data_IF_421676696907
#
_entry.id   IF_421676696907
#
_cell.length_a   1.000
_cell.length_b   1.000
_cell.length_c   1.000
_cell.angle_alpha   90.00
_cell.angle_beta   90.00
_cell.angle_gamma   90.00
#
_symmetry.space_group_name_H-M   'P 1'
#
loop_
_entity.id
_entity.type
_entity.pdbx_description
1 polymer ?
#
# COMPACT_ATOMS: atom_id res chain seq x y z
N UNK A 1 -16.34 -1.62 4.09
CA UNK A 1 -15.64 -1.20 5.34
C UNK A 1 -15.43 0.35 5.91
N UNK A 2 -15.51 0.53 6.87
CA UNK A 2 -15.39 1.89 7.39
C UNK A 2 -13.80 1.81 7.31
N UNK A 3 -13.64 3.42 6.92
CA UNK A 3 -12.09 3.87 6.43
C UNK A 3 -11.69 4.27 8.24
N UNK A 4 -10.81 3.12 7.90
CA UNK A 4 -9.18 3.47 9.05
C UNK A 4 -9.06 5.08 9.39
N UNK A 5 -8.62 5.35 10.73
CA UNK A 5 -7.82 6.90 10.57
C UNK A 5 -6.21 6.24 11.02
N UNK A 6 -5.79 5.34 11.39
CA UNK A 6 -4.71 4.64 11.36
C UNK A 6 -4.41 3.28 11.03
N UNK A 7 -3.30 3.40 10.52
CA UNK A 7 -2.67 2.12 10.00
C UNK A 7 -3.09 0.15 10.55
N UNK A 8 -3.51 -0.49 9.79
CA UNK A 8 -3.47 -1.88 9.76
C UNK A 8 -2.29 -2.59 9.49
N UNK A 9 -1.39 -3.22 10.08
CA UNK A 9 -0.76 -3.93 9.63
C UNK A 9 -1.31 -5.64 9.19
N UNK A 10 -1.03 -6.45 8.69
CA UNK A 10 -1.13 -7.76 8.42
C UNK A 10 0.05 -8.57 8.40
N UNK A 11 0.05 -9.98 9.20
CA UNK A 11 0.88 -10.75 8.46
C UNK A 11 1.07 -11.61 9.13
N UNK A 12 1.49 -13.21 8.83
CA UNK A 12 1.43 -14.63 9.20
C UNK A 12 2.80 -14.62 10.12
N UNK A 13 3.79 -13.41 10.18
CA UNK A 13 4.75 -13.66 11.32
C UNK A 13 4.46 -12.09 12.39
N UNK A 14 3.63 -13.39 13.31
CA UNK A 14 3.30 -12.54 14.70
C UNK A 14 4.65 -12.05 15.48
N UNK A 15 5.51 -11.90 15.47
CA UNK A 15 6.67 -11.39 15.80
C UNK A 15 6.87 -9.68 15.26
N UNK A 16 6.78 -10.02 13.70
CA UNK A 16 6.56 -8.72 13.79
C UNK A 16 5.45 -7.90 13.51
N UNK A 17 4.19 -8.59 13.81
CA UNK A 17 3.25 -7.77 14.30
C UNK A 17 2.93 -6.90 15.79
N UNK A 18 3.87 -7.74 16.80
CA UNK A 18 4.18 -7.23 17.94
C UNK A 18 5.08 -6.63 17.95
N UNK A 19 6.16 -6.18 17.32
CA UNK A 19 6.72 -5.50 17.23
C UNK A 19 6.18 -4.25 16.83
N UNK A 20 5.30 -4.14 15.85
CA UNK A 20 4.64 -2.98 15.08
C UNK A 20 3.42 -2.08 16.46
N UNK A 21 2.67 -3.10 17.25
CA UNK A 21 2.43 -2.70 18.26
C UNK A 21 3.08 -2.11 19.54
N UNK A 22 3.85 -2.95 19.75
CA UNK A 22 5.08 -1.85 20.90
C UNK A 22 5.59 -0.58 20.04
N UNK A 23 5.77 -0.27 18.86
CA UNK A 23 6.65 1.00 18.28
C UNK A 23 5.54 1.94 18.39
N UNK A 24 4.46 1.60 17.42
CA UNK A 24 2.88 2.82 17.01
C UNK A 24 2.00 2.31 18.00
N UNK A 25 1.56 1.65 19.28
CA UNK A 25 0.65 1.58 19.74
C UNK A 25 -0.14 0.18 19.55
N UNK A 26 -1.28 0.21 19.94
CA UNK A 26 -2.55 -0.92 19.56
C UNK A 26 -2.45 -1.98 20.25
N UNK A 27 -3.30 -3.10 19.84
CA UNK A 27 -3.68 -4.53 19.87
C UNK A 27 -3.39 -5.50 19.23
N UNK A 28 -2.59 -6.72 19.24
CA UNK A 28 -2.41 -7.75 18.32
C UNK A 28 -3.72 -8.58 18.59
N UNK A 29 -3.78 -8.96 17.28
CA UNK A 29 -5.25 -9.81 17.10
C UNK A 29 -4.66 -11.27 16.13
N UNK A 30 -5.66 -12.21 16.18
CA UNK A 30 -5.83 -12.65 15.06
C UNK A 30 -6.65 -12.40 13.62
N UNK A 31 -6.21 -12.22 13.01
CA UNK A 31 -7.27 -12.10 11.27
C UNK A 31 -7.30 -12.61 10.34
N UNK A 32 -8.56 -12.96 9.42
CA UNK A 32 -8.60 -13.52 8.50
C UNK A 32 -8.90 -12.43 7.35
N UNK A 33 -8.56 -12.60 6.06
CA UNK A 33 -8.79 -11.69 5.13
C UNK A 33 -9.87 -12.37 4.50
N UNK A 34 -11.11 -11.36 4.24
CA UNK A 34 -12.49 -11.70 3.81
C UNK A 34 -12.60 -13.04 2.56
N UNK A 35 -11.55 -13.08 1.90
CA UNK A 35 -11.12 -13.81 0.55
C UNK A 35 -10.27 -13.81 0.78
N UNK A 36 -9.78 -14.71 1.81
CA UNK A 36 -8.82 -15.12 2.20
C UNK A 36 -9.12 -16.72 3.32
N UNK A 37 -8.39 -17.92 2.61
CA UNK A 37 -8.63 -18.90 4.11
C UNK A 37 -7.45 -19.06 5.07
N UNK A 38 -6.37 -18.52 4.54
CA UNK A 38 -5.29 -18.24 5.10
C UNK A 38 -5.23 -17.19 6.87
N UNK A 39 -4.79 -18.02 8.59
CA UNK A 39 -4.94 -16.85 9.26
C UNK A 39 -3.56 -16.31 9.27
N UNK A 40 -4.12 -14.81 9.41
CA UNK A 40 -2.86 -14.04 9.70
C UNK A 40 -2.78 -13.43 11.34
N UNK A 41 -1.80 -12.39 11.26
CA UNK A 41 -2.25 -11.60 12.84
C UNK A 41 -2.21 -10.53 12.13
N UNK A 42 -3.15 -9.45 12.60
CA UNK A 42 -3.08 -8.33 12.97
C UNK A 42 -2.81 -7.27 13.81
N UNK A 43 -2.61 -6.17 13.55
CA UNK A 43 -2.84 -4.98 14.55
C UNK A 43 -3.24 -3.58 13.96
N UNK A 44 -4.13 -3.30 14.58
CA UNK A 44 -4.66 -1.43 14.07
C UNK A 44 -3.87 -0.32 15.23
N UNK A 45 -3.22 0.43 14.63
CA UNK A 45 -1.95 0.97 15.43
C UNK A 45 -2.66 2.16 15.71
N UNK A 46 -2.24 3.03 17.56
CA UNK A 46 -2.74 4.48 17.51
C UNK A 46 -1.60 5.22 16.75
N UNK A 47 -1.22 5.05 16.14
CA UNK A 47 -0.44 6.12 15.24
C UNK A 47 -1.23 6.03 13.74
N UNK A 48 -1.39 7.29 13.73
CA UNK A 48 -1.74 7.79 11.85
C UNK A 48 -0.67 8.09 11.07
N UNK A 49 0.97 8.27 11.73
CA UNK A 49 2.14 8.66 10.90
C UNK A 49 3.46 7.84 11.07
N UNK A 50 3.64 6.80 9.81
CA UNK A 50 4.72 6.01 10.15
C UNK A 50 6.16 6.75 9.30
N UNK A 51 7.08 5.77 9.70
CA UNK A 51 8.45 6.18 8.96
C UNK A 51 8.38 4.65 8.08
N UNK A 52 8.78 5.26 7.03
CA UNK A 52 9.13 3.93 5.65
C UNK A 52 10.34 4.50 5.10
N UNK A 53 10.99 3.33 4.41
CA UNK A 53 12.32 2.88 3.27
C UNK A 53 11.29 3.23 1.66
N UNK A 54 11.22 3.72 1.17
CA UNK A 54 10.58 3.65 -0.28
C UNK A 54 11.73 3.01 -1.17
N UNK A 55 11.57 1.36 -1.35
CA UNK A 55 12.29 0.92 -2.54
C UNK A 55 12.23 1.78 -4.19
N UNK A 56 13.33 1.69 -5.33
CA UNK A 56 12.46 1.56 -6.43
C UNK A 56 11.39 1.64 -6.86
N UNK A 57 10.65 2.23 -7.54
CA UNK A 57 9.31 1.49 -8.20
C UNK A 57 8.12 1.57 -6.85
N UNK A 58 8.52 1.89 -5.62
CA UNK A 58 7.15 1.79 -4.81
C UNK A 58 5.97 2.09 -5.17
N UNK A 59 5.48 2.80 -6.11
CA UNK A 59 3.97 3.30 -6.11
C UNK A 59 3.75 2.73 -7.58
N UNK A 60 2.73 1.57 -7.56
CA UNK A 60 1.95 1.58 -8.81
C UNK A 60 0.86 2.00 -8.71
N UNK A 61 0.22 2.56 -9.77
CA UNK A 61 -1.24 3.09 -9.77
C UNK A 61 -1.50 2.49 -11.43
N UNK A 62 -2.99 1.64 -11.04
CA UNK A 62 -3.60 0.56 -12.37
C UNK A 62 -5.20 1.08 -11.98
N UNK A 63 -5.68 1.26 -13.22
CA UNK A 63 -6.94 1.31 -13.12
C UNK A 63 -8.01 -0.52 -13.12
N UNK A 64 -8.07 -0.81 -12.30
CA UNK A 64 -8.18 -2.46 -12.80
C UNK A 64 -10.37 -2.86 -12.82
N UNK A 65 -10.62 -3.42 -13.64
CA UNK A 65 -11.80 -4.11 -13.31
C UNK A 65 -11.52 -5.99 -12.80
N UNK A 66 -12.18 -5.99 -11.92
CA UNK A 66 -12.35 -7.01 -10.85
C UNK A 66 -13.88 -7.96 -11.34
N UNK A 67 -14.01 -8.93 -11.56
CA UNK A 67 -14.70 -10.31 -11.69
C UNK A 67 -15.02 -10.81 -10.36
N UNK A 68 -16.14 -11.67 -10.55
CA UNK A 68 -15.71 -13.28 -9.32
C UNK A 68 -14.79 -13.82 -9.79
N UNK A 69 -14.27 -13.77 -11.05
CA UNK A 69 -13.05 -14.85 -11.61
C UNK A 69 -11.94 -14.00 -11.78
N UNK A 70 -11.66 -12.89 -10.87
CA UNK A 70 -10.42 -12.85 -11.21
C UNK A 70 -10.09 -11.02 -12.04
N UNK A 71 -9.23 -10.55 -12.00
CA UNK A 71 -9.13 -9.01 -12.43
C UNK A 71 -9.22 -9.54 -14.04
N UNK A 72 -10.45 -8.43 -14.72
CA UNK A 72 -10.59 -8.61 -16.14
C UNK A 72 -9.62 -7.59 -16.99
N UNK A 73 -9.39 -6.99 -16.32
CA UNK A 73 -8.38 -5.87 -17.30
C UNK A 73 -7.58 -4.66 -16.17
N UNK A 74 -6.40 -4.63 -17.02
CA UNK A 74 -5.53 -3.59 -15.85
C UNK A 74 -5.32 -2.08 -17.13
N UNK A 75 -6.06 -1.42 -16.83
CA UNK A 75 -5.48 0.04 -18.04
C UNK A 75 -5.33 0.97 -17.35
N UNK A 76 -3.85 2.21 -18.12
CA UNK A 76 -3.53 2.92 -17.91
C UNK A 76 -4.26 4.31 -18.07
N UNK A 77 -5.11 4.45 -18.72
CA UNK A 77 -6.25 5.33 -19.18
C UNK A 77 -6.33 5.13 -20.82
N UNK A 78 -5.56 4.61 -21.33
CA UNK A 78 -4.92 4.72 -22.81
C UNK A 78 -5.04 3.54 -23.51
N UNK A 79 -4.55 2.27 -22.96
CA UNK A 79 -4.27 1.15 -22.79
C UNK A 79 -4.81 0.41 -22.14
N UNK A 80 -4.84 -0.84 -22.11
CA UNK A 80 -5.70 -2.20 -21.23
C UNK A 80 -4.74 -3.44 -21.42
N UNK A 81 -4.26 -3.81 -20.53
CA UNK A 81 -3.84 -5.37 -20.54
C UNK A 81 -5.24 -6.18 -19.81
N UNK A 82 -5.66 -7.11 -21.19
CA UNK A 82 -6.60 -8.01 -20.89
C UNK A 82 -6.02 -9.60 -21.28
N UNK A 83 -6.13 -10.07 -19.91
CA UNK A 83 -6.35 -11.75 -20.16
C UNK A 83 -7.28 -12.54 -21.36
N UNK A 84 -6.42 -13.03 -22.34
CA UNK A 84 -6.60 -13.66 -23.54
C UNK A 84 -6.65 -15.16 -23.36
N UNK A 85 -7.43 -15.86 -24.00
CA UNK A 85 -7.23 -17.48 -24.14
C UNK A 85 -6.87 -17.89 -25.28
N UNK A 86 -5.59 -18.12 -25.16
CA UNK A 86 -4.34 -18.64 -26.27
C UNK A 86 -4.40 -20.28 -26.55
N UNK A 87 -3.90 -20.95 -27.34
CA UNK A 87 -3.88 -22.20 -27.73
C UNK A 87 -3.07 -22.85 -26.65
N UNK A 88 -1.87 -22.28 -26.09
CA UNK A 88 -0.96 -22.58 -25.32
C UNK A 88 -1.33 -21.72 -23.82
N UNK A 89 -1.99 -21.32 -23.52
CA UNK A 89 -2.47 -21.20 -22.29
C UNK A 89 -3.59 -19.56 -21.88
N UNK A 90 -3.03 -18.96 -20.89
CA UNK A 90 -3.52 -17.65 -20.88
C UNK A 90 -2.48 -16.92 -21.37
N UNK A 91 -2.87 -15.41 -22.60
CA UNK A 91 -2.09 -14.80 -22.35
C UNK A 91 -2.16 -13.27 -22.29
N UNK A 92 -1.82 -12.63 -22.39
CA UNK A 92 -1.96 -10.82 -22.25
C UNK A 92 -1.98 -10.05 -23.41
N UNK A 93 -3.26 -9.55 -23.77
CA UNK A 93 -3.12 -8.72 -24.76
C UNK A 93 -3.49 -7.65 -24.57
N UNK A 94 -2.59 -6.47 -25.19
CA UNK A 94 -2.79 -5.05 -25.02
C UNK A 94 -3.21 -4.49 -26.15
N UNK A 95 -4.33 -3.73 -25.38
CA UNK A 95 -5.82 -3.04 -26.58
C UNK A 95 -6.05 -1.75 -26.08
N UNK A 96 -6.72 -0.92 -26.82
CA UNK A 96 -7.07 0.59 -26.29
C UNK A 96 -8.16 0.46 -25.00
N UNK A 97 -7.63 1.17 -24.52
CA UNK A 97 -8.80 1.56 -23.29
C UNK A 97 -10.48 1.80 -23.76
N UNK A 98 -10.96 0.18 -23.40
CA UNK A 98 -12.69 0.48 -23.37
C UNK A 98 -13.04 1.82 -22.75
N UNK A 99 -12.89 2.12 -21.55
CA UNK A 99 -13.14 3.97 -20.60
C UNK A 99 -13.20 5.25 -21.53
N UNK A 100 -12.03 5.16 -22.16
CA UNK A 100 -11.90 6.00 -22.97
C UNK A 100 -12.33 6.11 -24.47
N UNK A 101 -12.57 4.68 -25.47
CA UNK A 101 -12.79 4.64 -26.39
C UNK A 101 -14.31 5.10 -26.44
N UNK A 102 -15.23 4.67 -25.56
CA UNK A 102 -16.79 4.77 -25.53
C UNK A 102 -17.40 5.75 -24.64
N UNK A 103 -16.51 6.74 -24.22
CA UNK A 103 -16.85 7.75 -23.73
C UNK A 103 -17.86 7.77 -22.39
N UNK A 104 -17.81 6.18 -21.65
CA UNK A 104 -18.52 5.73 -20.81
C UNK A 104 -18.17 6.08 -19.11
N UNK A 105 -18.94 6.38 -18.83
CA UNK A 105 -18.80 6.09 -16.96
C UNK A 105 -17.41 4.80 -16.50
N UNK A 106 -16.70 5.48 -16.08
CA UNK A 106 -15.21 4.76 -16.17
C UNK A 106 -16.12 3.78 -15.38
N UNK A 107 -15.37 2.37 -15.74
CA UNK A 107 -15.84 0.96 -14.74
C UNK A 107 -15.07 0.29 -14.64
N UNK A 108 -13.65 0.90 -14.61
CA UNK A 108 -12.68 0.75 -13.68
C UNK A 108 -12.32 1.44 -12.49
N UNK A 109 -12.28 0.47 -11.52
CA UNK A 109 -11.57 1.40 -10.43
C UNK A 109 -10.08 1.18 -10.35
N UNK A 110 -9.94 2.80 -9.48
CA UNK A 110 -8.40 2.63 -9.11
C UNK A 110 -7.99 1.92 -8.25
N UNK A 111 -6.94 1.71 -8.40
CA UNK A 111 -6.19 0.97 -7.20
C UNK A 111 -4.20 1.84 -7.17
N UNK A 112 -4.00 2.02 -6.22
CA UNK A 112 -3.35 2.67 -5.64
C UNK A 112 -2.41 1.24 -4.97
N UNK A 113 -1.25 0.70 -5.08
CA UNK A 113 -0.23 0.28 -4.24
C UNK A 113 1.03 0.74 -4.32
N UNK A 114 1.13 0.78 -2.82
CA UNK A 114 2.57 1.39 -2.03
C UNK A 114 3.36 0.27 -1.36
N UNK A 115 4.83 0.39 -2.28
CA UNK A 115 5.45 -0.76 -1.34
C UNK A 115 6.58 -0.17 -0.70
N UNK A 116 6.75 -0.11 0.67
CA UNK A 116 7.76 -0.13 1.83
C UNK A 116 7.90 -1.07 2.62
N UNK A 117 9.30 -0.75 2.59
CA UNK A 117 10.32 -0.49 3.80
C UNK A 117 10.22 -0.62 5.33
N UNK A 118 9.83 -0.94 6.26
CA UNK A 118 10.00 -0.25 7.71
C UNK A 118 10.68 -0.83 8.45
N UNK A 119 11.78 0.63 8.67
CA UNK A 119 12.79 0.16 9.41
C UNK A 119 13.19 0.04 10.89
N UNK A 120 12.23 -0.25 11.30
CA UNK A 120 12.13 -0.39 12.92
C UNK A 120 11.33 -1.74 13.20
N UNK A 121 11.17 -2.01 12.25
CA UNK A 121 10.57 -3.96 12.51
C UNK A 121 11.80 -5.02 11.96
N UNK A 122 11.74 -6.30 12.62
CA UNK A 122 12.33 -7.29 11.73
C UNK A 122 12.15 -7.40 10.51
N UNK A 123 13.00 -7.50 9.47
CA UNK A 123 13.10 -6.93 8.06
C UNK A 123 12.59 -8.21 7.76
N UNK A 124 11.51 -8.36 7.14
CA UNK A 124 10.72 -9.74 6.46
C UNK A 124 10.38 -9.57 5.26
N UNK A 125 10.92 -8.28 4.20
CA UNK A 125 10.77 -7.78 3.15
C UNK A 125 9.88 -6.42 2.91
N UNK A 126 9.30 -6.38 1.79
CA UNK A 126 8.49 -5.10 1.76
C UNK A 126 7.05 -5.42 2.17
N UNK A 127 6.29 -4.49 2.75
CA UNK A 127 4.67 -4.18 3.06
C UNK A 127 4.08 -3.51 1.59
N UNK A 128 3.16 -4.16 1.57
CA UNK A 128 2.33 -2.98 0.66
C UNK A 128 0.96 -2.89 1.17
N UNK A 129 0.77 -1.26 0.95
CA UNK A 129 -0.68 -1.16 1.30
C UNK A 129 -1.58 -0.95 -0.11
N UNK A 130 -2.15 -1.02 -0.45
CA UNK A 130 -3.53 -0.61 -1.03
C UNK A 130 -4.72 0.17 -1.05
N UNK A 131 -4.62 0.93 -1.62
CA UNK A 131 -5.66 1.94 -1.52
C UNK A 131 -6.26 1.95 -3.25
N UNK A 132 -7.93 2.16 -2.82
CA UNK A 132 -9.45 2.20 -3.70
C UNK A 132 -9.49 3.86 -4.44
N UNK A 133 -8.79 4.48 -3.17
CA UNK A 133 -9.78 6.10 -3.32
C UNK A 133 -9.38 6.78 -4.92
N UNK A 134 -10.01 7.45 -5.51
CA UNK A 134 -9.72 8.28 -6.52
C UNK A 134 -8.83 9.51 -5.83
N UNK A 135 -9.01 9.82 -5.27
CA UNK A 135 -7.92 10.72 -4.25
C UNK A 135 -6.81 10.46 -4.08
N UNK A 136 -6.63 8.89 -3.68
CA UNK A 136 -5.21 8.66 -3.68
C UNK A 136 -4.53 8.32 -4.80
N UNK A 137 -5.18 7.83 -6.08
CA UNK A 137 -4.70 7.66 -7.13
C UNK A 137 -4.53 8.92 -8.02
N UNK A 138 -4.79 10.27 -7.30
CA UNK A 138 -4.65 11.12 -8.22
C UNK A 138 -3.23 11.97 -7.24
N UNK A 139 -3.27 11.84 -6.27
CA UNK A 139 -2.24 12.58 -6.00
C UNK A 139 -1.16 11.36 -5.68
N UNK A 140 -1.21 10.53 -5.22
CA UNK A 140 0.49 9.08 -5.00
C UNK A 140 1.36 9.81 -6.16
N UNK A 141 0.81 9.90 -7.50
CA UNK A 141 1.50 9.34 -8.78
C UNK A 141 2.90 10.58 -8.52
N UNK A 142 1.67 11.57 -8.63
CA UNK A 142 2.40 12.93 -8.81
C UNK A 142 3.46 13.29 -7.71
N UNK A 143 3.81 12.60 -6.57
CA UNK A 143 5.01 12.36 -5.20
C UNK A 143 5.21 11.51 -5.74
N UNK A 144 5.35 10.34 -6.47
CA UNK A 144 5.55 9.16 -6.57
C UNK A 144 6.87 9.62 -8.00
N UNK A 145 6.88 10.24 -8.79
CA UNK A 145 7.50 10.72 -9.51
C UNK A 145 9.00 11.45 -9.21
N UNK A 146 8.39 12.77 -8.34
CA UNK A 146 9.44 13.36 -7.79
C UNK A 146 10.56 12.03 -6.96
N UNK A 147 9.57 11.63 -6.10
CA UNK A 147 10.27 10.21 -5.20
C UNK A 147 10.92 9.53 -6.51
N UNK A 148 10.53 8.75 -7.92
CA UNK A 148 11.61 8.44 -8.05
C UNK A 148 12.88 8.55 -8.75
N UNK A 149 12.99 9.90 -8.86
CA UNK A 149 13.85 10.20 -9.57
C UNK A 149 14.90 10.80 -8.49
N UNK A 150 14.31 10.36 -7.26
CA UNK A 150 15.44 10.24 -5.66
C UNK A 150 15.72 8.60 -5.83
N UNK A 151 14.59 8.33 -6.27
CA UNK A 151 15.17 6.74 -5.90
C UNK A 151 16.47 6.21 -7.02
N UNK A 152 17.24 6.46 -7.98
CA UNK A 152 17.36 6.28 -9.02
C UNK A 152 19.38 5.94 -8.46
N UNK A 153 19.59 6.13 -7.17
CA UNK A 153 20.46 6.11 -6.68
C UNK A 153 20.74 4.97 -5.18
N UNK A 154 18.85 5.09 -4.74
CA UNK A 154 19.26 4.23 -2.99
C UNK A 154 17.47 4.42 -2.79
N UNK A 155 17.64 3.85 -1.32
CA UNK A 155 16.11 4.11 -0.44
C UNK A 155 15.93 5.30 0.22
N UNK A 156 14.72 5.63 -0.33
CA UNK A 156 14.51 7.12 0.32
C UNK A 156 13.79 7.22 1.65
N UNK A 157 13.96 7.92 2.26
CA UNK A 157 13.16 7.89 3.73
C UNK A 157 12.24 8.46 3.77
N UNK A 158 10.87 8.57 4.34
CA UNK A 158 10.20 9.10 4.05
C UNK A 158 9.03 8.92 5.46
N UNK A 159 8.36 9.79 5.60
CA UNK A 159 7.05 9.20 6.28
C UNK A 159 5.61 9.30 5.94
N UNK A 160 5.40 8.75 6.39
CA UNK A 160 3.62 7.81 5.41
C UNK A 160 2.49 8.39 6.59
N UNK A 161 1.58 9.22 5.98
CA UNK A 161 0.86 9.79 7.03
C UNK A 161 -0.49 9.24 6.76
N UNK A 162 -1.61 9.21 7.32
CA UNK A 162 -3.24 9.35 6.85
C UNK A 162 -3.56 10.38 7.64
N UNK A 163 -3.97 11.33 6.39
CA UNK A 163 -4.52 12.86 6.75
C UNK A 163 -5.43 12.36 6.37
N UNK A 164 -6.75 12.92 7.51
CA UNK A 164 -8.12 13.29 7.35
C UNK A 164 -8.74 14.37 6.53
N UNK A 165 -9.57 14.14 5.30
CA UNK A 165 -10.03 15.17 4.52
C UNK A 165 -11.63 14.92 4.47
N UNK A 166 -12.08 16.42 4.66
CA UNK A 166 -13.51 16.62 4.34
C UNK A 166 -14.05 17.12 2.82
N UNK A 167 -14.84 16.61 2.07
CA UNK A 167 -15.37 17.45 1.05
C UNK A 167 -16.69 17.44 1.22
N UNK A 168 -17.10 18.71 0.93
CA UNK A 168 -18.58 18.76 0.90
C UNK A 168 -19.14 18.66 -1.11
N UNK A 169 -19.96 18.03 -1.33
CA UNK A 169 -20.01 17.09 -3.14
C UNK A 169 -21.55 17.32 -2.44
N UNK A 170 -22.41 17.68 -4.13
CA UNK A 170 -23.81 17.65 -4.01
C UNK A 170 -24.43 18.18 -2.64
N UNK A 171 -23.98 18.67 -1.46
CA UNK A 171 -24.60 19.18 -0.40
C UNK A 171 -23.95 17.85 0.59
N UNK A 172 -23.71 17.32 0.36
CA UNK A 172 -22.99 16.21 1.70
C UNK A 172 -21.43 16.11 1.90
N UNK A 173 -21.21 16.20 3.13
CA UNK A 173 -20.57 16.12 3.51
C UNK A 173 -19.39 14.63 3.77
N UNK A 174 -18.62 14.74 3.00
CA UNK A 174 -17.69 13.30 3.15
C UNK A 174 -16.76 13.32 3.75
N UNK A 175 -16.06 12.63 4.63
CA UNK A 175 -15.23 12.38 5.46
C UNK A 175 -14.57 11.10 4.73
N UNK A 176 -12.89 11.33 4.24
CA UNK A 176 -12.36 10.03 3.94
C UNK A 176 -10.56 10.58 4.33
N UNK A 177 -9.87 9.44 4.34
CA UNK A 177 -8.37 9.38 4.66
C UNK A 177 -7.78 9.28 3.36
N UNK A 178 -6.60 10.29 3.29
CA UNK A 178 -5.79 9.70 2.41
C UNK A 178 -4.15 9.29 2.63
N UNK A 179 -3.88 8.60 2.19
CA UNK A 179 -1.76 7.95 2.29
C UNK A 179 -1.13 9.71 1.41
N UNK A 180 -0.79 10.10 2.42
CA UNK A 180 0.22 11.17 2.01
C UNK A 180 2.05 10.77 2.49
N UNK A 181 3.41 10.84 1.56
CA UNK A 181 4.26 10.55 1.79
C UNK A 181 4.83 11.96 2.13
N UNK A 182 5.68 12.10 3.35
CA UNK A 182 6.68 13.60 3.34
C UNK A 182 8.04 13.02 3.90
N UNK A 183 8.97 13.85 3.10
CA UNK A 183 10.06 13.68 4.01
C UNK A 183 10.77 14.91 4.81
N UNK A 184 11.90 14.83 5.44
CA UNK A 184 12.25 15.83 6.32
C UNK A 184 13.14 16.95 5.67
N UNK A 185 13.53 16.50 4.15
CA UNK A 185 14.59 17.19 3.22
C UNK A 185 13.64 18.40 2.43
N UNK A 186 14.19 19.51 2.38
CA UNK A 186 13.92 20.29 1.13
C UNK A 186 14.08 20.10 -0.31
N UNK A 187 13.68 20.65 -0.80
CA UNK A 187 13.97 20.68 -2.18
C UNK A 187 15.41 20.57 -2.59
N UNK A 188 15.98 21.73 -2.07
CA UNK A 188 17.52 22.37 -2.36
C UNK A 188 18.06 20.71 -1.97
N UNK A 189 17.90 20.48 -0.51
CA UNK A 189 18.62 19.23 0.00
C UNK A 189 18.43 18.24 -0.54
N UNK A 190 17.13 17.71 -0.86
CA UNK A 190 17.01 16.83 -1.88
C UNK A 190 17.87 16.22 -3.39
N UNK A 191 17.77 17.80 -3.80
CA UNK A 191 18.87 17.60 -5.15
C UNK A 191 20.12 17.27 -4.81
N UNK A 192 20.44 18.35 -3.68
CA UNK A 192 22.22 17.87 -3.06
C UNK A 192 22.15 16.04 -2.16
N UNK A 193 21.20 15.60 -2.14
CA UNK A 193 21.68 14.23 -1.90
C UNK A 193 20.76 13.64 -0.46
N UNK A 194 20.50 14.99 0.31
CA UNK A 194 19.81 14.60 1.79
C UNK A 194 18.43 13.81 1.67
N UNK A 195 18.49 13.35 2.55
CA UNK A 195 16.93 12.08 2.45
C UNK A 195 17.21 11.26 1.80
N UNK A 196 18.29 10.69 1.31
CA UNK A 196 18.50 9.06 0.93
C UNK A 196 18.85 8.40 2.57
N UNK A 197 18.49 7.15 2.54
CA UNK A 197 18.39 6.72 3.61
C UNK A 197 20.10 6.21 3.36
N UNK A 198 21.43 6.98 3.99
CA UNK A 198 22.58 7.18 4.11
C UNK A 198 22.87 5.19 4.71
N UNK A 199 23.76 4.83 4.32
CA UNK A 199 24.49 3.57 4.63
C UNK A 199 25.08 4.43 6.46
N UNK A 200 25.22 3.86 7.14
CA UNK A 200 25.76 4.20 8.52
C UNK A 200 26.67 3.99 8.51
N UNK A 201 27.34 5.20 7.99
CA UNK A 201 28.91 5.96 8.05
C UNK A 201 29.33 6.05 9.74
N UNK A 202 29.34 4.71 10.67
CA UNK A 202 29.80 4.35 11.51
C UNK A 202 30.45 6.18 12.15
N UNK A 203 29.78 6.81 12.74
CA UNK A 203 30.07 7.52 13.93
C UNK A 203 30.76 6.93 14.92
N UNK A 204 31.66 6.20 14.90
CA UNK A 204 33.12 5.67 15.56
C UNK A 204 33.38 6.92 16.25
N UNK A 205 32.77 7.18 17.57
CA UNK A 205 33.13 7.42 19.00
C UNK A 205 34.09 6.60 19.29
N UNK A 206 35.43 6.85 19.86
CA UNK A 206 36.32 5.77 19.52
C UNK A 206 35.97 4.97 20.87
N UNK A 207 36.06 3.92 21.16
CA UNK A 207 35.67 2.66 22.63
C UNK A 207 37.13 3.36 22.97
N UNK A 208 36.64 3.44 24.24
CA UNK A 208 37.85 3.87 25.34
C UNK A 208 37.79 2.39 25.81
N UNK A 209 39.83 2.32 25.83
CA UNK A 209 40.27 0.83 25.32
C UNK A 209 40.00 0.14 26.46
N UNK A 210 39.74 -1.01 26.71
CA UNK A 210 39.78 -2.33 27.47
C UNK A 210 40.59 -3.00 27.24
N UNK A 211 41.74 -3.68 27.37
CA UNK A 211 42.93 -4.61 27.45
C UNK A 211 42.68 -5.72 26.46
N UNK A 212 43.29 -6.46 26.08
CA UNK A 212 43.34 -7.35 24.90
C UNK A 212 43.41 -8.77 25.55
N UNK A 213 42.39 -9.75 25.49
CA UNK A 213 42.84 -11.12 25.60
C UNK A 213 42.37 -12.43 24.52
N UNK A 214 43.83 -12.93 24.04
CA UNK A 214 44.15 -13.41 22.91
C UNK A 214 42.87 -14.55 22.23
N UNK A 215 43.31 -14.79 20.79
CA UNK A 215 43.45 -15.48 20.03
C UNK A 215 42.04 -16.69 19.94
N UNK A 216 41.69 -16.67 19.22
CA UNK A 216 40.87 -18.43 18.71
C UNK A 216 40.93 -17.90 16.98
N UNK A 217 41.49 -18.31 15.92
CA UNK A 217 41.47 -17.91 14.03
C UNK A 217 40.23 -19.30 13.85
N UNK A 218 39.81 -18.85 12.79
CA UNK A 218 39.53 -19.70 11.64
C UNK A 218 38.40 -20.81 11.90
N UNK A 219 37.35 -20.72 11.17
CA UNK A 219 37.32 -21.30 9.31
C UNK A 219 35.61 -20.83 9.19
N UNK A 220 35.59 -20.92 7.91
CA UNK A 220 34.86 -19.80 6.64
C UNK A 220 33.72 -21.22 5.95
N UNK A 221 32.44 -21.47 5.62
CA UNK A 221 31.95 -21.75 4.34
C UNK A 221 30.32 -22.01 4.99
N UNK A 222 29.49 -21.70 3.91
CA UNK A 222 29.24 -21.76 2.91
C UNK A 222 27.76 -20.76 2.57
N UNK A 223 27.85 -20.30 1.39
CA UNK A 223 26.74 -19.51 0.69
C UNK A 223 25.94 -20.68 -0.21
N UNK A 224 24.48 -20.48 0.57
CA UNK A 224 23.21 -20.75 -1.06
C UNK A 224 22.24 -19.42 -0.88
N UNK A 225 21.91 -19.76 -2.60
CA UNK A 225 21.18 -18.62 -2.75
C UNK A 225 19.50 -18.22 -2.37
N UNK A 226 19.69 -16.90 -2.89
CA UNK A 226 18.13 -16.51 -2.76
C UNK A 226 17.06 -16.87 -3.74
N UNK A 227 15.92 -17.79 -3.47
CA UNK A 227 15.06 -18.35 -3.99
C UNK A 227 13.93 -17.69 -3.74
N UNK A 228 12.89 -16.93 -4.56
CA UNK A 228 11.77 -16.00 -4.88
C UNK A 228 10.76 -16.26 -3.81
N UNK A 229 10.97 -14.21 -4.00
CA UNK A 229 10.01 -13.49 -2.74
C UNK A 229 8.67 -14.13 -3.30
N UNK A 230 8.12 -14.34 -1.85
CA UNK A 230 6.53 -14.75 -1.58
C UNK A 230 6.05 -13.27 -1.49
N UNK A 231 4.57 -12.94 -2.71
CA UNK A 231 4.27 -11.59 -2.57
C UNK A 231 3.09 -11.71 -2.14
N UNK A 232 2.76 -11.00 -0.80
CA UNK A 232 2.41 -10.69 0.51
C UNK A 232 0.44 -9.97 -0.48
N UNK A 233 -0.28 -10.80 -0.65
CA UNK A 233 -1.59 -10.01 -0.65
C UNK A 233 -2.44 -9.91 -0.03
N UNK A 234 -2.83 -7.76 0.33
CA UNK A 234 -3.84 -7.37 0.90
C UNK A 234 -4.41 -6.89 -0.22
N UNK A 235 -5.62 -7.16 -0.15
CA UNK A 235 -6.98 -6.51 -1.14
C UNK A 235 -8.10 -6.06 -0.21
N UNK A 236 -7.94 -4.87 -0.36
CA UNK A 236 -9.18 -3.81 0.42
C UNK A 236 -10.54 -4.22 -0.72
N UNK A 237 -11.62 -4.41 -0.03
CA UNK A 237 -13.29 -5.19 -0.72
C UNK A 237 -13.60 -4.08 -0.66
N UNK A 238 -14.40 -3.71 -1.09
CA UNK A 238 -15.40 -2.35 -1.20
C UNK A 238 -16.17 -3.38 -2.13
N UNK A 239 -17.70 -3.56 -1.21
CA UNK A 239 -18.67 -3.99 -1.80
C UNK A 239 -19.97 -3.10 -2.02
N UNK A 240 -20.29 -3.19 -3.03
CA UNK A 240 -22.34 -2.20 -3.62
C UNK A 240 -22.12 -1.08 -3.34
N UNK A 241 -22.92 -0.17 -3.93
CA UNK A 241 -23.22 1.30 -3.85
C UNK A 241 -24.44 1.16 -2.70
N UNK A 242 -24.65 1.46 -2.04
CA UNK A 242 -25.93 1.38 -1.03
C UNK A 242 -26.28 2.44 -0.34
N UNK A 243 -27.31 3.37 0.14
CA UNK A 243 -27.10 4.29 0.64
C UNK A 243 -28.63 4.35 1.98
N UNK A 244 -27.95 5.44 3.05
CA UNK A 244 -28.48 5.06 4.08
C UNK A 244 -29.95 6.29 3.99
N UNK A 245 -29.48 7.13 3.29
CA UNK A 245 -30.76 8.15 2.59
C UNK A 245 -30.72 7.94 1.39
N UNK A 246 -32.24 7.41 0.41
CA UNK A 246 -31.85 7.37 -1.36
C UNK A 246 -31.71 9.12 -1.28
N UNK A 247 -31.08 9.17 -2.93
CA UNK A 247 -31.12 10.54 -3.44
C UNK A 247 -32.55 10.67 -3.75
N UNK A 248 -33.11 11.95 -3.68
CA UNK A 248 -34.44 12.37 -4.59
C UNK A 248 -34.64 11.88 -6.04
N UNK A 249 -35.97 10.78 -5.76
CA UNK A 249 -36.19 10.30 -7.23
C UNK A 249 -35.39 9.41 -7.70
N UNK A 250 -34.84 8.25 -6.91
CA UNK A 250 -34.48 7.16 -7.35
C UNK A 250 -35.24 6.22 -6.62
N UNK A 251 -35.90 4.67 -6.77
CA UNK A 251 -36.40 3.73 -6.89
C UNK A 251 -35.45 2.92 -5.84
N UNK A 252 -35.69 2.83 -4.57
CA UNK A 252 -35.37 2.26 -3.72
C UNK A 252 -35.35 0.92 -3.04
N UNK A 253 -34.96 -0.18 -2.42
CA UNK A 253 -35.53 -1.22 -1.60
C UNK A 253 -34.72 -1.35 -0.60
N UNK A 254 -35.57 -2.13 0.36
CA UNK A 254 -34.55 -2.12 1.96
C UNK A 254 -33.74 -3.10 1.57
N UNK A 255 -32.28 -2.83 1.98
CA UNK A 255 -31.10 -3.57 2.32
C UNK A 255 -31.99 -4.96 3.02
N UNK A 256 -31.63 -6.04 3.14
CA UNK A 256 -31.72 -7.00 4.19
C UNK A 256 -30.81 -7.55 4.82
N UNK A 257 -29.72 -7.16 5.36
CA UNK A 257 -28.54 -6.86 6.10
C UNK A 257 -27.66 -5.60 6.10
N UNK A 258 -28.59 -4.61 6.80
CA UNK A 258 -27.97 -2.61 7.06
C UNK A 258 -26.90 -3.42 7.77
N UNK A 259 -25.96 -2.27 7.63
CA UNK A 259 -25.75 -1.03 6.60
C UNK A 259 -25.24 -0.77 5.65
N UNK A 260 -25.41 -0.66 4.52
CA UNK A 260 -26.15 0.82 4.33
C UNK A 260 -28.27 0.08 4.66
N UNK A 261 -29.17 1.22 4.93
CA UNK A 261 -30.18 1.21 5.49
C UNK A 261 -31.10 0.48 3.87
N UNK A 262 -30.51 1.27 2.49
CA UNK A 262 -31.36 1.13 1.33
C UNK A 262 -30.23 0.73 0.15
N UNK A 263 -31.13 0.50 -0.92
CA UNK A 263 -30.50 -0.68 -1.89
C UNK A 263 -31.19 -0.36 -3.00
N UNK A 264 -30.25 0.37 -4.15
CA UNK A 264 -31.38 0.64 -5.74
C UNK A 264 -32.44 -0.92 -5.67
N UNK A 265 -33.67 0.08 -5.92
CA UNK A 265 -34.89 -1.31 -6.34
C UNK A 265 -34.37 -1.65 -7.16
#
# INVERSE_FOLDING_TARGET
MKSLDTFRFTSPDQSAIEQLAKIYGGNVGRWTAPRSKQPQWEVITEASEIRVYLPPHSIDVWYEMWSAGGCQRRCDGVTAEVPTRSPDGMDIDTVPCPCDLEKTPMQCAPYTRLRVILPDVKFGGVWRMESKGWNAANEMPGMASVLEQLQSTGLAQCQLILEQRTKVSGGQTKHFVVPRLSMDASPEQLLEGEGRAMALEDAVTPPRSLPPAEDIEDAIGVTTPLTEAEIIDASIVEEVEGWDKPPAGVKVKKNPDPPPKFIPA
#
